data_IF_893675759105
#
_entry.id   IF_893675759105
#
_cell.length_a   1.000
_cell.length_b   1.000
_cell.length_c   1.000
_cell.angle_alpha   90.00
_cell.angle_beta   90.00
_cell.angle_gamma   90.00
#
_symmetry.space_group_name_H-M   'P 1'
#
loop_
_entity.id
_entity.type
_entity.pdbx_description
1 polymer ?
#
# COMPACT_ATOMS: atom_id res chain seq x y z
N UNK A 1 10.45 8.71 7.00
CA UNK A 1 9.69 7.37 7.47
C UNK A 1 9.42 6.88 6.02
N UNK A 2 9.41 5.30 5.83
CA UNK A 2 8.90 4.19 4.48
C UNK A 2 7.76 3.89 4.87
N UNK A 3 6.64 4.38 3.98
CA UNK A 3 5.73 3.56 3.96
C UNK A 3 5.74 2.07 2.73
N UNK A 4 5.21 0.94 3.38
CA UNK A 4 5.64 -0.11 2.97
C UNK A 4 4.19 -0.83 1.82
N UNK A 5 4.38 -1.95 1.22
CA UNK A 5 3.20 -2.51 0.80
C UNK A 5 2.66 -2.80 2.08
N UNK A 6 1.05 -1.69 1.73
CA UNK A 6 0.11 -1.93 3.20
C UNK A 6 -0.93 -1.03 2.86
N UNK A 7 -2.11 -1.17 3.66
CA UNK A 7 -2.93 -0.08 3.35
C UNK A 7 -3.87 0.52 4.73
N UNK A 8 -4.36 1.80 4.86
CA UNK A 8 -4.79 2.15 5.87
C UNK A 8 -5.76 2.40 5.82
N UNK A 9 -6.41 2.73 6.96
CA UNK A 9 -8.17 3.45 6.73
C UNK A 9 -7.61 4.43 8.56
N UNK A 10 -8.30 5.58 7.94
CA UNK A 10 -8.16 6.58 8.55
C UNK A 10 -9.38 6.61 9.12
N UNK A 11 -9.79 6.42 10.90
CA UNK A 11 -11.06 6.76 11.16
C UNK A 11 -11.23 8.36 11.90
N UNK A 12 -10.11 9.26 12.51
CA UNK A 12 -10.41 10.29 13.21
C UNK A 12 -9.46 10.91 12.66
N UNK A 13 -9.06 12.45 12.43
CA UNK A 13 -8.14 13.66 12.56
C UNK A 13 -7.88 13.42 10.81
N UNK A 14 -6.80 14.30 10.32
CA UNK A 14 -6.34 14.89 9.01
C UNK A 14 -4.84 14.90 9.24
N UNK A 15 -4.37 14.41 8.07
CA UNK A 15 -2.96 14.11 7.76
C UNK A 15 -2.01 14.92 6.69
N UNK A 16 -1.11 15.32 5.86
CA UNK A 16 -0.61 15.45 4.90
C UNK A 16 0.80 14.34 5.01
N UNK A 17 0.96 14.03 4.00
CA UNK A 17 2.31 13.15 3.17
C UNK A 17 2.53 13.60 2.16
N UNK A 18 4.05 13.89 1.99
CA UNK A 18 4.76 14.30 1.06
C UNK A 18 5.44 12.79 0.37
N UNK A 19 5.05 12.61 -1.10
CA UNK A 19 5.83 11.53 -1.08
C UNK A 19 6.03 11.90 -2.65
N UNK A 20 7.73 12.18 -2.63
CA UNK A 20 8.40 12.57 -3.66
C UNK A 20 8.09 14.29 -4.35
N UNK A 21 7.97 14.28 -5.06
CA UNK A 21 6.73 15.78 -5.55
C UNK A 21 5.63 15.97 -5.17
N UNK A 22 5.17 15.05 -4.72
CA UNK A 22 3.56 15.39 -4.71
C UNK A 22 3.01 14.84 -2.93
N UNK A 23 1.64 16.09 -2.68
CA UNK A 23 1.46 16.08 -1.40
C UNK A 23 0.35 15.55 -1.40
N UNK A 24 0.06 14.69 -0.59
CA UNK A 24 -1.40 13.90 -0.48
C UNK A 24 -2.46 14.82 0.90
N UNK A 25 -3.40 14.88 1.10
CA UNK A 25 -4.13 16.00 2.63
C UNK A 25 -5.14 14.95 2.20
N UNK A 26 -5.35 14.27 3.59
CA UNK A 26 -6.66 13.48 3.85
C UNK A 26 -7.30 13.51 5.30
N UNK A 27 -8.19 12.37 5.68
CA UNK A 27 -8.67 12.49 6.86
C UNK A 27 -9.58 11.53 7.05
N UNK A 28 -10.26 11.74 8.22
CA UNK A 28 -11.18 10.87 8.44
C UNK A 28 -12.17 10.17 7.04
N UNK A 29 -12.56 9.10 6.81
CA UNK A 29 -12.98 8.06 5.88
C UNK A 29 -12.22 7.50 4.59
N UNK A 30 -10.95 8.18 4.95
CA UNK A 30 -9.71 7.75 3.42
C UNK A 30 -9.23 6.95 4.14
N UNK A 31 -8.82 5.73 3.25
CA UNK A 31 -7.92 4.96 2.97
C UNK A 31 -6.88 4.88 1.95
N UNK A 32 -5.84 4.69 2.32
CA UNK A 32 -4.82 4.92 1.73
C UNK A 32 -4.14 3.54 1.38
N UNK A 33 -3.44 3.35 0.04
CA UNK A 33 -2.76 2.02 -0.28
C UNK A 33 -1.38 2.26 -1.00
N UNK A 34 -0.36 1.46 -0.31
CA UNK A 34 0.86 2.07 -1.08
C UNK A 34 1.31 0.75 -1.45
N UNK A 35 1.57 0.46 -2.74
CA UNK A 35 2.45 -0.65 -3.30
C UNK A 35 3.31 -1.15 -3.29
N UNK A 36 4.18 0.34 -3.38
CA UNK A 36 5.79 -0.37 -3.37
C UNK A 36 6.26 0.17 -2.18
N UNK A 37 7.68 0.09 -1.59
CA UNK A 37 8.42 0.96 -0.54
C UNK A 37 8.52 2.43 -1.48
N UNK A 38 8.19 3.72 -0.41
CA UNK A 38 8.54 4.69 -0.77
C UNK A 38 9.31 5.69 0.58
N UNK A 39 9.86 6.92 0.28
CA UNK A 39 10.34 7.35 1.40
C UNK A 39 9.21 8.30 1.37
N UNK A 40 8.88 8.87 2.58
CA UNK A 40 8.11 9.90 2.89
C UNK A 40 7.73 10.66 3.79
N UNK A 41 7.37 12.24 4.22
CA UNK A 41 7.37 12.73 5.09
C UNK A 41 5.59 13.41 5.54
N UNK A 42 5.70 13.39 6.68
CA UNK A 42 4.16 13.40 6.71
C UNK A 42 4.27 14.68 8.41
N UNK A 43 2.70 15.12 7.76
CA UNK A 43 2.39 15.88 9.69
C UNK A 43 1.01 15.48 9.86
N UNK A 44 0.79 15.02 10.63
CA UNK A 44 -0.81 15.12 11.28
C UNK A 44 -1.28 16.94 11.59
N UNK A 45 -2.80 16.81 11.38
CA UNK A 45 -2.74 18.36 11.38
C UNK A 45 -4.25 18.32 12.55
N UNK A 46 -3.95 19.53 13.42
CA UNK A 46 -5.14 19.73 14.41
C UNK A 46 -5.26 18.35 15.51
N UNK A 47 -4.50 18.10 15.79
CA UNK A 47 -4.60 17.10 16.84
C UNK A 47 -4.37 16.99 18.46
N UNK A 48 -5.41 16.48 18.97
CA UNK A 48 -5.24 17.02 20.68
C UNK A 48 -5.62 15.70 21.15
N UNK A 49 -4.71 15.75 22.70
CA UNK A 49 -5.38 14.16 23.95
C UNK A 49 -7.09 14.61 23.08
N UNK A 50 -7.86 15.48 22.78
CA UNK A 50 -9.43 15.02 23.17
C UNK A 50 -10.01 14.88 21.52
N UNK A 51 -9.13 15.08 20.56
CA UNK A 51 -9.59 15.13 19.28
C UNK A 51 -7.72 14.15 18.71
N UNK A 52 -7.91 13.03 18.89
CA UNK A 52 -6.53 12.15 18.47
C UNK A 52 -6.79 11.99 16.59
N UNK A 53 -5.13 12.35 16.44
CA UNK A 53 -5.35 10.84 15.00
C UNK A 53 -5.75 9.90 15.16
N UNK A 54 -6.54 8.83 14.57
CA UNK A 54 -7.16 7.39 14.86
C UNK A 54 -6.81 6.99 12.99
N UNK A 55 -5.97 6.00 13.22
CA UNK A 55 -5.68 5.06 12.00
C UNK A 55 -5.80 3.36 12.36
N UNK A 56 -6.06 2.36 11.40
CA UNK A 56 -5.38 1.18 11.74
C UNK A 56 -4.78 0.90 10.47
N UNK A 57 -3.42 0.31 10.03
CA UNK A 57 -2.98 -0.13 9.01
C UNK A 57 -2.53 -1.94 9.04
N UNK A 58 -2.57 -2.16 7.92
CA UNK A 58 -2.01 -3.44 7.66
C UNK A 58 -1.13 -3.94 6.83
N UNK A 59 0.13 -4.34 6.91
CA UNK A 59 0.88 -5.12 5.48
C UNK A 59 -0.21 -5.95 4.92
N UNK A 60 0.32 -5.53 3.42
CA UNK A 60 -0.56 -6.46 2.54
C UNK A 60 0.36 -8.02 2.14
N UNK A 61 -0.20 -8.54 1.93
CA UNK A 61 0.80 -9.78 1.51
C UNK A 61 0.61 -9.87 -0.08
N UNK A 62 1.77 -9.65 -0.16
CA UNK A 62 1.93 -9.78 -2.03
C UNK A 62 2.02 -11.00 -2.74
N UNK A 63 2.45 -12.62 -1.69
CA UNK A 63 1.80 -13.51 -2.52
C UNK A 63 0.32 -14.27 -2.81
N UNK A 64 -0.40 -13.73 -1.16
CA UNK A 64 -2.15 -13.88 -1.44
C UNK A 64 -2.45 -12.86 -2.71
N UNK A 65 -2.50 -11.91 -2.63
CA UNK A 65 -2.42 -10.62 -3.90
C UNK A 65 -2.20 -11.19 -4.87
N UNK A 66 -1.07 -11.86 -5.83
CA UNK A 66 -0.79 -12.67 -6.48
C UNK A 66 -1.94 -13.70 -6.87
N UNK A 67 -2.04 -15.03 -5.71
CA UNK A 67 -2.87 -15.77 -5.62
C UNK A 67 -4.07 -15.45 -5.82
N UNK A 68 -5.12 -14.51 -5.08
CA UNK A 68 -6.29 -13.99 -5.47
C UNK A 68 -6.58 -13.19 -6.74
N UNK A 69 -5.42 -12.58 -7.52
CA UNK A 69 -5.66 -12.17 -8.62
C UNK A 69 -5.34 -13.48 -9.98
N UNK A 70 -4.53 -14.45 -9.75
CA UNK A 70 -4.87 -15.33 -10.78
C UNK A 70 -6.14 -15.91 -10.56
N UNK A 71 -6.96 -16.06 -9.22
CA UNK A 71 -8.32 -16.44 -9.40
C UNK A 71 -9.64 -16.04 -9.99
N UNK A 72 -9.10 -14.49 -9.68
CA UNK A 72 -10.58 -13.43 -10.38
C UNK A 72 -9.44 -13.28 -11.60
N UNK A 73 -8.64 -13.54 -12.53
CA UNK A 73 -8.69 -13.00 -13.75
C UNK A 73 -9.29 -13.64 -14.67
N UNK A 74 -9.49 -13.08 -15.88
CA UNK A 74 -10.45 -14.47 -16.27
C UNK A 74 -11.97 -14.09 -15.79
N UNK A 75 -12.34 -13.74 -14.79
CA UNK A 75 -13.75 -13.80 -14.30
C UNK A 75 -14.31 -12.42 -13.96
N UNK A 76 -13.49 -11.35 -13.82
CA UNK A 76 -13.85 -9.94 -13.36
C UNK A 76 -13.06 -8.95 -14.65
N UNK A 77 -13.58 -8.07 -15.12
CA UNK A 77 -12.91 -6.67 -15.93
C UNK A 77 -12.47 -6.07 -15.03
N UNK A 78 -11.37 -5.43 -15.57
CA UNK A 78 -10.75 -3.95 -14.85
C UNK A 78 -10.40 -3.07 -15.74
N UNK A 79 -11.35 -1.71 -15.04
CA UNK A 79 -10.95 -0.37 -16.04
C UNK A 79 -9.43 -0.49 -16.20
N UNK A 80 -8.56 -0.11 -16.88
CA UNK A 80 -7.50 0.19 -17.39
C UNK A 80 -7.01 1.16 -16.32
N UNK A 81 -6.06 1.64 -15.74
CA UNK A 81 -5.56 2.33 -14.84
C UNK A 81 -4.96 3.16 -15.39
N UNK A 82 -5.68 4.63 -15.08
CA UNK A 82 -5.01 6.32 -15.47
C UNK A 82 -4.09 6.57 -15.30
N UNK A 83 -3.75 6.17 -13.70
CA UNK A 83 -2.76 6.17 -13.04
C UNK A 83 -2.04 5.63 -12.06
N UNK A 84 -1.02 4.91 -12.52
CA UNK A 84 -0.16 3.82 -11.96
C UNK A 84 1.17 4.86 -10.51
N UNK A 85 0.48 5.36 -9.95
CA UNK A 85 0.89 5.59 -8.39
C UNK A 85 1.28 5.01 -7.47
N UNK A 86 2.52 4.65 -7.26
CA UNK A 86 2.80 3.67 -5.93
C UNK A 86 2.01 4.13 -4.81
N UNK A 87 1.55 5.33 -4.20
CA UNK A 87 0.68 5.60 -3.47
C UNK A 87 -0.80 6.53 -4.06
N UNK A 88 -1.79 5.15 -3.22
CA UNK A 88 -3.16 5.98 -3.41
C UNK A 88 -3.54 6.53 -2.03
N UNK A 89 -4.94 7.43 -2.22
CA UNK A 89 -5.28 7.98 -1.55
C UNK A 89 -7.01 7.83 -2.22
N UNK A 90 -7.56 7.25 -1.32
CA UNK A 90 -9.10 6.78 -1.65
C UNK A 90 -10.26 7.03 -0.55
N UNK A 91 -11.63 7.46 -0.85
CA UNK A 91 -12.22 6.95 0.04
C UNK A 91 -12.87 5.68 0.15
N UNK A 92 -12.57 5.20 1.18
CA UNK A 92 -13.03 3.73 2.48
C UNK A 92 -14.33 3.10 2.11
N UNK A 93 -14.24 2.18 0.81
CA UNK A 93 -15.31 1.37 1.10
C UNK A 93 -16.00 0.51 2.12
N UNK A 94 -17.20 0.43 2.10
CA UNK A 94 -17.71 0.27 3.48
C UNK A 94 -16.89 -1.68 3.98
N UNK A 95 -17.17 -2.06 2.73
CA UNK A 95 -16.28 -3.93 3.11
C UNK A 95 -14.92 -3.76 3.62
N UNK A 96 -13.89 -2.58 3.36
CA UNK A 96 -12.76 -2.82 3.68
C UNK A 96 -12.83 -1.73 5.35
N UNK A 97 -13.28 -1.11 5.51
CA UNK A 97 -13.79 -0.73 6.76
C UNK A 97 -14.00 -1.64 7.59
N UNK A 98 -15.36 -2.67 7.59
CA UNK A 98 -15.11 -3.83 8.26
C UNK A 98 -14.70 -4.48 8.63
N UNK A 99 -13.74 -5.02 7.46
CA UNK A 99 -12.45 -6.14 7.44
C UNK A 99 -11.41 -5.32 8.94
N UNK A 100 -11.43 -3.67 8.32
CA UNK A 100 -10.75 -3.32 10.10
C UNK A 100 -10.75 -3.50 11.04
N UNK A 101 -12.40 -3.30 11.60
CA UNK A 101 -12.99 -2.98 11.96
C UNK A 101 -13.32 -4.56 13.14
N UNK A 102 -13.38 -5.95 12.35
CA UNK A 102 -13.28 -7.19 12.95
C UNK A 102 -11.91 -7.06 12.68
N UNK A 103 -10.77 -6.94 12.52
CA UNK A 103 -9.45 -7.36 12.93
C UNK A 103 -9.08 -6.57 13.99
N UNK A 104 -9.77 -5.36 14.73
CA UNK A 104 -9.23 -4.68 15.34
C UNK A 104 -10.26 -5.60 16.72
N UNK A 105 -11.46 -6.03 16.89
CA UNK A 105 -12.34 -6.79 17.81
C UNK A 105 -11.39 -8.20 17.91
N UNK A 106 -11.15 -8.98 16.64
CA UNK A 106 -10.13 -9.97 17.03
C UNK A 106 -9.34 -10.19 17.98
N UNK A 107 -8.37 -8.69 17.91
CA UNK A 107 -6.92 -8.68 18.64
C UNK A 107 -7.23 -8.65 20.32
N UNK A 108 -8.65 -8.61 20.74
CA UNK A 108 -8.96 -8.25 21.52
C UNK A 108 -9.42 -10.49 22.21
N UNK A 109 -9.52 -11.28 21.22
CA UNK A 109 -9.67 -12.59 21.19
C UNK A 109 -8.45 -13.36 20.49
N UNK A 110 -7.54 -13.11 21.17
CA UNK A 110 -5.63 -13.90 20.87
C UNK A 110 -5.73 -15.48 20.57
N UNK A 111 -6.65 -16.15 20.84
CA UNK A 111 -6.79 -17.65 20.63
C UNK A 111 -7.92 -18.14 19.42
N UNK A 112 -8.58 -17.15 18.92
CA UNK A 112 -8.76 -16.94 17.47
C UNK A 112 -8.31 -16.52 16.54
N UNK A 113 -6.85 -15.96 16.35
CA UNK A 113 -6.11 -15.30 15.43
C UNK A 113 -6.08 -15.86 14.76
N UNK A 114 -5.30 -17.18 14.84
CA UNK A 114 -4.64 -18.18 13.80
C UNK A 114 -6.28 -18.79 12.85
N UNK A 115 -7.13 -18.69 13.09
CA UNK A 115 -8.08 -19.37 12.31
C UNK A 115 -9.07 -18.23 11.67
N UNK A 116 -9.15 -17.22 12.45
CA UNK A 116 -10.30 -15.43 11.69
C UNK A 116 -9.63 -15.03 11.23
N UNK A 117 -7.91 -14.48 11.52
CA UNK A 117 -7.13 -13.45 10.90
C UNK A 117 -7.29 -13.93 9.40
N UNK A 118 -6.09 -15.24 8.98
CA UNK A 118 -6.45 -15.96 7.59
C UNK A 118 -7.73 -15.32 6.45
N UNK A 119 -8.75 -15.88 7.41
CA UNK A 119 -10.60 -15.02 6.31
C UNK A 119 -10.20 -14.11 6.48
N UNK A 120 -10.13 -13.02 7.26
CA UNK A 120 -10.15 -11.67 7.34
C UNK A 120 -9.09 -11.39 6.27
N UNK A 121 -8.27 -11.43 6.49
CA UNK A 121 -6.87 -11.00 5.81
C UNK A 121 -7.13 -11.25 4.13
N UNK A 122 -8.01 -12.32 3.49
CA UNK A 122 -7.81 -12.59 2.39
C UNK A 122 -9.53 -12.02 1.84
N UNK A 123 -10.36 -11.43 2.54
CA UNK A 123 -11.21 -10.74 1.99
C UNK A 123 -10.72 -9.31 1.96
N UNK A 124 -9.94 -8.71 2.68
CA UNK A 124 -9.52 -7.47 2.55
C UNK A 124 -8.75 -7.39 1.39
N UNK A 125 -7.75 -8.62 1.17
CA UNK A 125 -7.11 -8.03 -0.09
C UNK A 125 -7.88 -8.43 -1.24
N UNK A 126 -9.02 -9.25 -1.22
CA UNK A 126 -10.12 -9.53 -2.27
C UNK A 126 -10.44 -8.05 -2.99
N UNK A 127 -11.20 -7.06 -1.78
CA UNK A 127 -11.32 -6.02 -1.15
C UNK A 127 -10.99 -4.70 -2.38
N UNK A 128 -9.24 -5.32 -1.28
CA UNK A 128 -8.20 -4.35 -1.88
C UNK A 128 -8.08 -4.24 -3.51
N UNK A 129 -7.90 -5.46 -4.37
CA UNK A 129 -7.56 -5.43 -5.43
C UNK A 129 -9.05 -4.92 -6.74
N UNK A 130 -10.20 -6.16 -5.63
CA UNK A 130 -11.45 -5.49 -6.51
C UNK A 130 -11.89 -3.93 -6.89
N UNK A 131 -11.44 -2.91 -5.83
CA UNK A 131 -11.06 -1.78 -5.83
C UNK A 131 -11.06 -0.89 -7.02
N UNK A 132 -11.94 -0.08 -7.93
CA UNK A 132 -11.26 0.93 -9.02
C UNK A 132 -10.34 1.23 -8.86
N UNK A 133 -10.44 1.99 -7.35
CA UNK A 133 -9.52 3.40 -7.16
C UNK A 133 -8.21 2.40 -7.01
N UNK A 134 -8.12 1.09 -6.63
CA UNK A 134 -6.38 0.23 -5.73
C UNK A 134 -5.74 -0.34 -7.42
N UNK A 135 -5.24 -0.08 -8.75
CA UNK A 135 -5.27 -0.39 -9.79
C UNK A 135 -3.76 -0.33 -9.47
N UNK A 136 -3.37 0.20 -8.56
CA UNK A 136 -1.57 -0.10 -8.43
C UNK A 136 -1.00 -0.95 -7.75
N UNK A 137 -2.48 -2.05 -6.92
CA UNK A 137 -2.29 -3.24 -6.54
C UNK A 137 -2.48 -4.21 -7.47
N UNK A 138 -3.04 -4.39 -8.42
CA UNK A 138 -3.41 -4.88 -9.53
C UNK A 138 -2.15 -4.94 -10.87
N UNK A 139 -1.74 -3.90 -10.98
CA UNK A 139 -0.40 -3.74 -11.57
C UNK A 139 0.79 -4.48 -10.62
N UNK A 140 0.97 -4.21 -9.78
CA UNK A 140 1.99 -4.68 -8.91
C UNK A 140 1.85 -6.54 -8.68
N UNK A 141 0.97 -7.33 -9.02
CA UNK A 141 0.46 -8.24 -9.35
C UNK A 141 1.00 -8.70 -11.29
N UNK A 142 0.56 -7.90 -11.87
CA UNK A 142 1.42 -8.08 -13.23
C UNK A 142 2.44 -8.18 -13.81
N UNK A 143 2.88 -7.55 -12.69
CA UNK A 143 4.62 -7.07 -13.23
C UNK A 143 4.98 -6.36 -14.40
N UNK A 144 3.41 -5.29 -14.24
CA UNK A 144 3.86 -4.44 -15.29
C UNK A 144 4.31 -3.02 -15.21
N UNK A 145 4.36 -2.46 -13.86
CA UNK A 145 5.14 -1.59 -13.15
C UNK A 145 6.77 -1.45 -13.12
N UNK A 146 6.87 -0.10 -13.96
CA UNK A 146 8.29 0.17 -13.50
C UNK A 146 8.28 0.41 -11.83
N UNK A 147 7.63 0.75 -11.33
CA UNK A 147 7.86 0.49 -9.62
C UNK A 147 8.36 -0.78 -8.99
N UNK A 148 8.14 -1.94 -9.83
CA UNK A 148 8.56 -3.37 -9.28
C UNK A 148 9.97 -3.35 -9.43
N UNK A 149 10.57 -2.60 -10.81
CA UNK A 149 12.34 -2.73 -11.27
C UNK A 149 12.50 -1.61 -10.07
N UNK A 150 12.16 -0.74 -9.76
CA UNK A 150 12.61 0.60 -8.98
C UNK A 150 12.86 -0.05 -7.36
N UNK A 151 11.64 -1.22 -6.97
CA UNK A 151 11.46 -1.78 -5.55
C UNK A 151 12.91 -2.50 -5.45
N UNK A 152 13.48 -3.21 -6.54
CA UNK A 152 14.69 -3.97 -6.44
C UNK A 152 15.84 -3.52 -6.36
N UNK A 153 15.92 -2.30 -6.64
CA UNK A 153 16.99 -0.67 -6.78
C UNK A 153 16.43 -0.29 -4.68
N UNK A 154 15.90 0.00 -4.41
CA UNK A 154 15.37 0.40 -3.01
C UNK A 154 16.17 -0.91 -1.94
N UNK A 155 15.43 -1.91 -2.50
CA UNK A 155 16.34 -3.23 -1.09
C UNK A 155 17.48 -3.14 -1.87
N UNK A 156 18.11 -3.04 -2.85
CA UNK A 156 19.73 -3.51 -2.98
C UNK A 156 20.75 -1.84 -1.72
N UNK A 157 19.81 -0.77 -2.22
CA UNK A 157 20.64 0.55 -1.88
C UNK A 157 19.96 0.05 0.29
N UNK A 158 18.72 -0.41 0.33
CA UNK A 158 19.26 -0.59 1.81
C UNK A 158 20.05 -1.84 2.07
N UNK A 159 20.47 -2.57 1.45
CA UNK A 159 21.24 -3.71 1.88
C UNK A 159 22.84 -2.86 1.97
N UNK A 160 23.49 -2.64 0.98
CA UNK A 160 24.53 -1.83 0.46
C UNK A 160 24.79 -0.22 0.38
N UNK A 161 23.84 0.71 1.06
CA UNK A 161 24.37 1.96 1.38
C UNK A 161 25.26 2.22 2.02
N UNK A 162 26.21 1.49 3.15
CA UNK A 162 27.61 2.05 2.98
C UNK A 162 28.88 1.93 1.99
N UNK A 163 27.91 1.28 0.89
CA UNK A 163 29.10 1.06 -0.11
C UNK A 163 29.19 2.34 -1.25
N UNK A 164 30.13 3.04 -2.21
CA UNK A 164 29.86 3.45 -3.17
C UNK A 164 29.26 3.07 -4.37
N UNK A 165 27.92 3.79 -4.18
CA UNK A 165 26.94 3.37 -5.12
C UNK A 165 26.92 4.32 -6.49
N UNK A 166 26.76 3.70 -7.50
CA UNK A 166 26.67 4.73 -8.98
C UNK A 166 25.56 3.98 -9.80
N UNK A 167 24.72 5.44 -9.57
CA UNK A 167 23.57 5.45 -10.49
C UNK A 167 23.27 4.69 -11.60
N UNK A 168 23.94 4.77 -12.91
CA UNK A 168 24.49 3.55 -13.37
C UNK A 168 24.27 2.14 -13.74
N UNK A 169 24.93 1.76 -12.44
CA UNK A 169 24.60 0.77 -11.51
C UNK A 169 23.65 0.12 -11.32
N UNK A 170 22.61 0.99 -10.98
CA UNK A 170 21.33 0.59 -10.02
C UNK A 170 20.36 0.53 -11.45
N UNK A 171 20.44 1.59 -12.49
CA UNK A 171 19.34 1.62 -13.39
C UNK A 171 20.07 0.58 -14.46
N UNK A 172 21.30 0.05 -14.37
CA UNK A 172 21.08 -1.50 -15.32
C UNK A 172 20.62 -2.56 -14.69
N UNK A 173 21.08 -2.58 -12.99
CA UNK A 173 20.13 -3.97 -12.22
C UNK A 173 18.84 -3.78 -12.32
N UNK A 174 18.03 -2.78 -13.02
CA UNK A 174 16.49 -2.61 -13.08
C UNK A 174 16.51 -2.42 -14.11
N UNK A 175 17.16 -2.53 -15.47
CA UNK A 175 16.78 -2.43 -17.04
C UNK A 175 15.96 -1.06 -16.75
N UNK A 176 17.02 -0.06 -17.09
CA UNK A 176 16.46 1.46 -16.85
C UNK A 176 17.41 2.45 -17.54
N UNK A 177 17.36 2.97 -18.27
CA UNK A 177 18.33 4.27 -18.45
C UNK A 177 18.90 5.29 -17.38
N UNK A 178 19.71 5.79 -17.18
CA UNK A 178 19.96 6.41 -16.00
C UNK A 178 19.28 7.70 -15.85
N UNK A 179 18.39 8.63 -17.06
CA UNK A 179 17.42 9.62 -17.17
C UNK A 179 16.20 9.27 -16.55
N UNK A 180 15.51 7.72 -16.50
CA UNK A 180 14.53 7.20 -16.52
C UNK A 180 14.47 6.35 -14.72
N UNK A 181 15.31 6.39 -14.50
CA UNK A 181 16.01 5.76 -12.58
C UNK A 181 16.03 7.09 -12.19
#
# INVERSE_FOLDING_TARGET
>A
CFYTLSMAVIFQGEKIVDVGDNQYQYGGGSMIVTSVEVPTSYRILNASPERPFVSASMKLDRALLAEIMGEISGKKEFPPSEDSNAFCVAKTPVQISDCFLRLLRLAEHPEDMDFVFPCIQRELHYFALTDPQCSNLRELCTGGLPSNRVSKAVEWLKQYYKEPIRIQELADMVYMSSSTF
#
